data_IF_813375650940
#
_entry.id   IF_813375650940
#
_cell.length_a   1.000
_cell.length_b   1.000
_cell.length_c   1.000
_cell.angle_alpha   90.00
_cell.angle_beta   90.00
_cell.angle_gamma   90.00
#
_symmetry.space_group_name_H-M   'P 1'
#
loop_
_entity.id
_entity.type
_entity.pdbx_description
1 polymer ?
#
# COMPACT_ATOMS: atom_id res chain seq x y z
N UNK A 1 -6.66 10.05 -65.01
CA UNK A 1 -7.14 10.28 -66.04
C UNK A 1 -8.72 8.62 -65.49
N UNK A 2 -9.98 9.92 -65.73
CA UNK A 2 -10.92 8.08 -66.01
C UNK A 2 -11.16 7.31 -66.82
N UNK A 3 -12.09 6.12 -66.79
CA UNK A 3 -13.07 6.34 -67.51
C UNK A 3 -13.97 5.32 -66.55
N UNK A 4 -15.61 5.92 -67.29
CA UNK A 4 -16.75 5.13 -67.63
C UNK A 4 -17.50 4.61 -66.53
N UNK A 5 -18.89 5.11 -65.93
CA UNK A 5 -20.33 5.05 -66.10
C UNK A 5 -20.56 3.28 -66.38
N UNK A 6 -22.31 2.96 -65.68
CA UNK A 6 -22.75 2.46 -66.32
C UNK A 6 -22.79 1.00 -65.30
N UNK A 7 -24.34 0.69 -64.76
CA UNK A 7 -26.10 0.80 -65.41
C UNK A 7 -26.81 0.99 -64.30
N UNK A 8 -27.87 1.46 -64.82
CA UNK A 8 -29.32 1.50 -63.73
C UNK A 8 -29.94 0.59 -64.92
N UNK A 9 -31.12 -0.01 -63.89
CA UNK A 9 -32.24 -0.51 -63.92
C UNK A 9 -32.95 -0.84 -62.61
N UNK A 10 -34.19 -0.16 -62.25
CA UNK A 10 -35.77 -0.15 -62.64
C UNK A 10 -36.22 -1.60 -61.79
N UNK A 11 -36.98 -0.65 -60.50
CA UNK A 11 -38.04 -1.00 -59.87
C UNK A 11 -39.38 -1.77 -60.32
N UNK A 12 -39.93 -2.76 -59.56
CA UNK A 12 -41.23 -2.10 -59.43
C UNK A 12 -41.91 -2.96 -57.89
N UNK A 13 -43.06 -2.05 -57.65
CA UNK A 13 -43.75 -2.16 -56.33
C UNK A 13 -44.99 -3.36 -56.52
N UNK A 14 -45.16 -3.66 -55.19
CA UNK A 14 -46.09 -5.19 -54.86
C UNK A 14 -46.64 -4.99 -54.30
N UNK A 15 -47.38 -4.53 -53.29
CA UNK A 15 -48.83 -4.74 -52.71
C UNK A 15 -48.51 -6.29 -51.71
N UNK A 16 -49.48 -6.46 -50.33
CA UNK A 16 -50.04 -7.35 -49.55
C UNK A 16 -49.32 -8.00 -48.49
N UNK A 17 -49.87 -7.50 -47.51
CA UNK A 17 -50.37 -8.41 -46.32
C UNK A 17 -49.82 -9.44 -45.91
N UNK A 18 -48.94 -9.32 -44.51
CA UNK A 18 -48.64 -10.87 -44.19
C UNK A 18 -48.31 -10.18 -42.26
N UNK A 19 -49.34 -10.33 -41.70
CA UNK A 19 -49.44 -10.32 -40.02
C UNK A 19 -48.48 -11.48 -39.78
N UNK A 20 -47.29 -11.28 -38.89
CA UNK A 20 -46.94 -12.56 -38.74
C UNK A 20 -46.54 -11.94 -37.08
N UNK A 21 -47.08 -12.66 -36.16
CA UNK A 21 -46.49 -12.54 -34.44
C UNK A 21 -44.90 -12.19 -34.83
N UNK A 22 -44.35 -11.40 -34.03
CA UNK A 22 -43.28 -10.92 -33.29
C UNK A 22 -43.16 -10.25 -31.86
N UNK A 23 -43.49 -10.99 -31.16
CA UNK A 23 -43.18 -10.12 -29.41
C UNK A 23 -41.79 -10.13 -29.85
N UNK A 24 -41.30 -8.94 -30.08
CA UNK A 24 -40.00 -8.33 -29.38
C UNK A 24 -39.89 -8.24 -27.92
N UNK A 25 -39.72 -9.34 -27.18
CA UNK A 25 -39.02 -9.50 -25.85
C UNK A 25 -37.86 -8.31 -25.92
N UNK A 26 -38.04 -7.32 -25.66
CA UNK A 26 -36.61 -6.21 -25.44
C UNK A 26 -35.83 -6.64 -24.26
N UNK A 27 -34.62 -7.68 -24.69
CA UNK A 27 -34.31 -8.02 -23.53
C UNK A 27 -33.25 -6.78 -23.82
N UNK A 28 -33.43 -5.63 -22.42
CA UNK A 28 -32.67 -4.58 -22.06
C UNK A 28 -31.21 -5.65 -21.24
N UNK A 29 -30.47 -6.02 -21.92
CA UNK A 29 -28.44 -6.08 -21.37
C UNK A 29 -28.57 -5.23 -20.82
N UNK A 30 -28.58 -5.08 -19.08
CA UNK A 30 -27.83 -4.53 -17.98
C UNK A 30 -26.74 -4.96 -17.99
N UNK A 31 -25.73 -4.16 -19.17
CA UNK A 31 -24.91 -4.54 -18.71
C UNK A 31 -24.22 -3.78 -17.52
N UNK A 32 -24.30 -4.60 -16.42
CA UNK A 32 -23.99 -4.39 -15.08
C UNK A 32 -22.13 -4.10 -15.50
N UNK A 33 -21.99 -2.69 -15.24
CA UNK A 33 -20.52 -2.69 -15.30
C UNK A 33 -19.98 -2.92 -13.87
N UNK A 34 -18.96 -4.41 -14.32
CA UNK A 34 -18.23 -4.85 -13.36
C UNK A 34 -16.81 -3.51 -12.95
N UNK A 35 -17.35 -2.33 -12.10
CA UNK A 35 -16.29 -2.10 -11.46
C UNK A 35 -14.97 -2.92 -10.99
N UNK A 36 -14.43 -3.34 -11.91
CA UNK A 36 -13.27 -4.00 -11.26
C UNK A 36 -12.75 -3.40 -10.10
N UNK A 37 -13.21 -3.67 -8.95
CA UNK A 37 -12.62 -3.17 -7.43
C UNK A 37 -10.83 -2.98 -7.29
N UNK A 38 -10.44 -1.91 -7.94
CA UNK A 38 -8.93 -1.68 -7.34
C UNK A 38 -8.39 -1.99 -6.46
N UNK A 39 -7.06 -2.74 -6.37
CA UNK A 39 -7.38 -3.42 -5.15
C UNK A 39 -6.16 -2.65 -4.43
N UNK A 40 -6.88 -2.62 -2.89
CA UNK A 40 -5.61 -1.12 -2.49
C UNK A 40 -4.79 -1.48 -2.74
N UNK A 41 -4.08 -0.29 -2.53
CA UNK A 41 -2.69 0.04 -3.10
C UNK A 41 -2.10 1.49 -2.95
N UNK A 42 -0.56 1.33 -2.00
CA UNK A 42 0.32 2.61 -1.82
C UNK A 42 1.58 2.24 -3.03
N UNK A 43 1.56 3.49 -3.79
CA UNK A 43 2.55 3.76 -4.90
C UNK A 43 3.31 4.70 -4.27
N UNK A 44 4.18 4.35 -3.38
CA UNK A 44 4.96 6.09 -3.11
C UNK A 44 6.25 6.30 -4.52
N UNK A 45 6.27 7.67 -4.59
CA UNK A 45 7.58 8.03 -5.69
C UNK A 45 8.51 8.76 -4.72
N UNK A 46 9.95 7.73 -5.25
CA UNK A 46 10.74 8.32 -4.67
C UNK A 46 11.23 9.57 -5.30
N UNK A 47 10.61 10.73 -5.12
CA UNK A 47 10.82 11.71 -6.03
C UNK A 47 12.25 12.61 -5.45
N UNK A 48 12.25 13.48 -6.26
CA UNK A 48 13.40 14.75 -6.30
C UNK A 48 13.42 15.45 -4.51
N UNK A 49 12.34 15.48 -4.50
CA UNK A 49 11.64 16.51 -3.20
C UNK A 49 12.17 15.47 -2.08
N UNK A 50 11.66 14.17 -2.15
CA UNK A 50 12.05 13.19 -0.75
C UNK A 50 13.58 13.27 -0.58
N UNK A 51 14.41 13.08 -2.12
CA UNK A 51 15.58 12.86 -2.06
C UNK A 51 16.58 14.15 -0.97
N UNK A 52 15.77 15.12 -1.65
CA UNK A 52 16.42 16.52 -1.10
C UNK A 52 16.15 16.74 0.67
N UNK A 53 14.78 16.66 0.75
CA UNK A 53 14.20 16.42 2.43
C UNK A 53 15.65 16.25 3.19
N UNK A 54 16.08 17.01 4.72
CA UNK A 54 16.54 16.70 5.44
C UNK A 54 16.34 15.17 6.27
N UNK A 55 16.89 14.64 6.10
CA UNK A 55 16.70 13.18 6.84
C UNK A 55 15.68 12.96 8.23
N UNK A 56 15.52 13.69 9.15
CA UNK A 56 15.06 13.90 10.44
C UNK A 56 13.52 13.96 9.71
N UNK A 57 13.44 14.38 8.71
CA UNK A 57 11.80 14.65 7.82
C UNK A 57 11.38 13.71 6.72
N UNK A 58 12.83 12.85 6.73
CA UNK A 58 12.50 11.82 5.35
C UNK A 58 11.32 10.59 5.73
N UNK A 59 11.35 9.76 7.13
CA UNK A 59 10.48 9.22 8.20
C UNK A 59 8.68 9.96 8.08
N UNK A 60 8.86 11.01 8.47
CA UNK A 60 7.64 11.34 8.52
C UNK A 60 6.40 11.96 7.37
N UNK A 61 7.86 12.56 6.34
CA UNK A 61 6.76 12.52 4.83
C UNK A 61 6.36 11.26 4.14
N UNK A 62 7.15 10.29 4.57
CA UNK A 62 6.91 9.00 4.39
C UNK A 62 5.87 8.70 4.48
N UNK A 63 5.70 8.52 6.43
CA UNK A 63 4.56 8.09 7.21
C UNK A 63 3.09 8.31 6.69
N UNK A 64 3.33 10.02 6.70
CA UNK A 64 1.87 10.84 5.91
C UNK A 64 1.73 10.44 4.97
N UNK A 65 2.32 10.53 3.79
CA UNK A 65 2.09 9.48 2.13
C UNK A 65 1.45 8.51 2.38
N UNK A 66 1.69 7.47 3.49
CA UNK A 66 0.86 6.46 3.61
C UNK A 66 0.02 6.64 4.12
N UNK A 67 -0.04 7.43 5.23
CA UNK A 67 -1.70 7.44 5.79
C UNK A 67 -2.60 7.92 5.11
N UNK A 68 -2.33 8.81 3.79
CA UNK A 68 -3.14 9.35 2.68
C UNK A 68 -3.27 8.29 1.96
N UNK A 69 -3.05 7.36 2.09
CA UNK A 69 -3.16 6.21 0.88
C UNK A 69 -4.46 4.87 0.90
N UNK A 70 -4.82 4.47 -0.27
CA UNK A 70 -6.01 3.46 0.08
C UNK A 70 -5.81 2.43 0.34
N UNK A 71 -4.64 1.95 0.70
CA UNK A 71 -3.79 0.55 1.41
C UNK A 71 -4.02 1.00 2.95
N UNK A 72 -3.86 2.43 3.38
CA UNK A 72 -4.12 2.68 4.92
C UNK A 72 -5.75 2.78 5.22
N UNK A 73 -6.15 2.80 4.55
CA UNK A 73 -7.32 3.45 4.60
C UNK A 73 -8.48 1.55 4.43
N UNK A 74 -7.76 1.01 4.05
CA UNK A 74 -8.49 -0.35 3.67
C UNK A 74 -8.11 -1.53 5.41
N UNK A 75 -6.50 -0.59 5.84
CA UNK A 75 -5.82 -1.41 6.68
C UNK A 75 -6.59 -0.98 7.96
N UNK A 76 -7.13 0.52 7.92
CA UNK A 76 -7.93 0.59 8.97
C UNK A 76 -9.61 -0.26 9.10
N UNK A 77 -9.85 -0.19 7.45
CA UNK A 77 -11.09 -0.71 7.67
C UNK A 77 -10.89 -1.86 8.15
N UNK A 78 -9.83 -2.70 7.84
CA UNK A 78 -10.01 -4.37 8.48
C UNK A 78 -9.71 -4.28 9.56
N UNK A 79 -8.59 -3.66 10.14
CA UNK A 79 -8.71 -3.48 11.46
C UNK A 79 -10.17 -3.11 12.65
N UNK A 80 -11.07 -2.28 12.03
CA UNK A 80 -12.21 -2.09 12.40
C UNK A 80 -13.29 -3.28 12.52
N UNK A 81 -12.77 -4.00 11.60
CA UNK A 81 -13.62 -5.49 11.29
C UNK A 81 -13.24 -6.62 12.40
N UNK A 82 -11.96 -6.72 12.76
CA UNK A 82 -11.06 -7.17 13.03
C UNK A 82 -11.54 -7.11 14.51
N UNK A 83 -11.86 -5.72 15.49
CA UNK A 83 -12.30 -5.55 16.67
C UNK A 83 -13.08 -5.72 16.46
N UNK A 84 -14.63 -5.73 16.13
CA UNK A 84 -16.01 -5.81 15.78
C UNK A 84 -16.05 -7.78 16.13
N UNK A 85 -15.40 -8.08 15.29
CA UNK A 85 -15.68 -9.44 15.12
C UNK A 85 -14.80 -10.39 16.54
N UNK A 86 -13.76 -9.56 17.17
CA UNK A 86 -12.91 -9.83 18.33
C UNK A 86 -14.56 -9.75 19.73
N UNK A 87 -15.36 -8.88 19.79
CA UNK A 87 -16.27 -8.66 20.23
C UNK A 87 -17.02 -9.91 20.41
N UNK A 88 -17.42 -10.02 19.17
CA UNK A 88 -18.69 -11.04 18.29
C UNK A 88 -18.23 -12.22 19.18
N UNK A 89 -17.31 -12.73 18.94
CA UNK A 89 -16.37 -13.52 19.58
C UNK A 89 -16.37 -13.77 20.97
N UNK A 90 -16.38 -12.37 22.02
CA UNK A 90 -15.96 -12.88 22.88
C UNK A 90 -17.76 -13.25 23.88
N UNK A 91 -18.53 -12.27 23.04
CA UNK A 91 -20.32 -12.52 23.34
C UNK A 91 -20.66 -13.73 23.21
N UNK A 92 -20.33 -14.30 22.08
CA UNK A 92 -20.78 -15.98 21.80
C UNK A 92 -20.06 -16.87 22.77
N UNK A 93 -18.63 -16.84 23.21
CA UNK A 93 -17.98 -17.68 24.19
C UNK A 93 -19.10 -17.26 25.35
N UNK A 94 -19.32 -15.99 26.00
CA UNK A 94 -20.07 -15.82 27.24
C UNK A 94 -21.45 -16.59 26.79
N UNK A 95 -22.03 -16.53 26.11
CA UNK A 95 -22.92 -17.08 26.03
C UNK A 95 -23.43 -18.73 25.77
N UNK A 96 -21.94 -19.28 25.29
CA UNK A 96 -21.61 -20.95 25.12
C UNK A 96 -21.72 -21.31 26.58
N UNK A 97 -21.40 -20.48 27.39
CA UNK A 97 -20.48 -20.70 29.16
C UNK A 97 -21.97 -21.00 29.66
N UNK A 98 -22.64 -20.00 29.27
CA UNK A 98 -24.05 -20.70 29.96
C UNK A 98 -24.99 -21.43 29.47
N UNK A 99 -25.01 -21.50 28.47
CA UNK A 99 -26.58 -22.29 27.59
C UNK A 99 -25.69 -23.65 27.96
N UNK A 100 -27.31 -24.91 27.36
CA UNK A 100 -26.81 -25.91 27.88
C UNK A 100 -28.10 -26.55 26.67
N UNK A 101 -27.77 -28.07 26.49
CA UNK A 101 -28.50 -29.13 25.25
C UNK A 101 -28.41 -27.99 23.67
N UNK A 102 -29.14 -28.50 23.16
CA UNK A 102 -29.12 -27.61 21.69
C UNK A 102 -28.58 -26.63 21.73
N UNK A 103 -29.47 -25.60 22.43
CA UNK A 103 -28.74 -24.33 21.88
C UNK A 103 -27.31 -23.96 22.09
N UNK A 104 -26.94 -24.75 23.01
CA UNK A 104 -25.34 -24.71 23.47
C UNK A 104 -24.36 -25.35 22.07
N UNK A 105 -25.17 -26.49 21.51
CA UNK A 105 -24.55 -26.70 20.32
C UNK A 105 -24.52 -26.00 19.07
N UNK A 106 -25.74 -25.34 18.69
CA UNK A 106 -25.92 -24.36 17.94
C UNK A 106 -25.11 -22.78 17.82
N UNK A 107 -24.84 -22.42 19.08
CA UNK A 107 -24.38 -21.29 19.61
C UNK A 107 -22.66 -21.83 19.51
N UNK A 108 -22.00 -23.46 19.35
CA UNK A 108 -21.14 -24.02 19.71
C UNK A 108 -20.55 -23.76 17.65
N UNK A 109 -21.54 -24.28 17.05
CA UNK A 109 -21.83 -23.83 15.58
C UNK A 109 -21.49 -22.51 15.04
N UNK A 110 -22.06 -21.45 15.23
CA UNK A 110 -21.57 -20.45 15.09
C UNK A 110 -20.75 -19.82 15.10
N UNK A 111 -19.96 -20.33 16.50
CA UNK A 111 -18.93 -19.64 17.52
C UNK A 111 -17.38 -20.04 16.34
N UNK A 112 -17.71 -21.34 15.92
CA UNK A 112 -16.75 -21.79 14.70
C UNK A 112 -17.12 -21.20 13.16
N UNK A 113 -17.87 -21.06 13.00
CA UNK A 113 -18.04 -20.07 11.74
C UNK A 113 -17.50 -18.93 11.96
N UNK A 114 -17.69 -17.80 13.10
CA UNK A 114 -17.20 -16.42 13.03
C UNK A 114 -15.55 -16.53 13.74
N UNK A 115 -15.22 -17.67 14.33
CA UNK A 115 -13.49 -17.81 14.43
C UNK A 115 -13.33 -18.29 12.98
N UNK A 116 -13.65 -19.14 12.03
CA UNK A 116 -13.22 -19.10 10.57
C UNK A 116 -12.99 -17.43 9.73
N UNK A 117 -14.06 -16.71 9.71
CA UNK A 117 -14.37 -15.41 9.32
C UNK A 117 -13.31 -14.41 9.95
N UNK A 118 -13.26 -14.78 11.87
CA UNK A 118 -11.88 -13.86 12.20
C UNK A 118 -10.56 -14.32 11.79
N UNK A 119 -10.34 -15.50 11.53
CA UNK A 119 -8.67 -15.70 10.93
C UNK A 119 -9.06 -15.17 9.64
N UNK A 120 -9.60 -15.00 9.01
CA UNK A 120 -9.67 -14.75 7.30
C UNK A 120 -9.12 -13.42 7.19
N UNK A 121 -10.13 -12.38 8.39
CA UNK A 121 -10.13 -11.18 8.39
C UNK A 121 -8.49 -10.71 8.95
N UNK A 122 -8.33 -11.30 9.81
CA UNK A 122 -6.75 -11.47 10.15
C UNK A 122 -5.78 -11.62 9.03
N UNK A 123 -5.77 -12.68 8.11
CA UNK A 123 -5.00 -12.74 7.19
C UNK A 123 -4.96 -11.56 6.59
N UNK A 124 -6.17 -11.28 5.47
CA UNK A 124 -6.28 -10.04 4.92
C UNK A 124 -6.07 -8.73 5.76
N UNK A 125 -5.73 -8.55 6.83
CA UNK A 125 -5.14 -7.59 7.42
C UNK A 125 -2.86 -7.58 8.10
N UNK A 126 -2.46 -9.07 7.45
CA UNK A 126 -1.63 -9.42 7.75
C UNK A 126 -0.77 -9.13 6.23
N UNK A 127 -1.97 -9.70 4.91
CA UNK A 127 -1.29 -9.45 3.29
C UNK A 127 -1.51 -7.65 3.59
N UNK A 128 -2.08 -6.81 4.02
CA UNK A 128 -2.37 -5.53 3.72
C UNK A 128 -0.75 -5.11 4.73
N UNK A 129 -0.40 -5.79 5.72
CA UNK A 129 1.11 -4.72 6.64
C UNK A 129 2.06 -5.36 5.60
N UNK A 130 1.94 -6.57 5.41
CA UNK A 130 3.47 -7.25 4.72
C UNK A 130 3.47 -5.98 3.48
N UNK A 131 2.62 -5.80 2.69
CA UNK A 131 2.69 -4.93 1.58
C UNK A 131 3.02 -3.67 1.84
N UNK A 132 2.41 -3.11 3.18
CA UNK A 132 3.14 -1.55 3.28
C UNK A 132 4.50 -1.76 4.16
N UNK A 133 5.22 -2.59 4.56
CA UNK A 133 5.89 -2.94 5.36
C UNK A 133 7.28 -2.71 3.61
N UNK A 134 7.09 -3.79 2.60
CA UNK A 134 7.67 -4.06 1.60
C UNK A 134 7.85 -3.06 0.69
N UNK A 135 6.50 -2.23 0.67
CA UNK A 135 6.64 -1.02 -0.18
C UNK A 135 7.55 -0.05 0.55
N UNK A 136 7.34 0.12 1.11
CA UNK A 136 8.30 1.22 2.59
C UNK A 136 9.49 0.80 2.61
N UNK A 137 9.79 -0.41 2.02
CA UNK A 137 11.50 -1.16 2.49
C UNK A 137 12.01 -0.79 0.56
N UNK A 138 11.53 -0.83 -0.50
CA UNK A 138 11.39 -0.94 -1.55
C UNK A 138 11.76 0.58 -2.26
N UNK A 139 10.84 1.90 -1.36
CA UNK A 139 11.03 3.04 -1.49
C UNK A 139 12.50 3.60 -0.64
N UNK A 140 12.74 3.17 0.73
CA UNK A 140 14.21 3.46 1.13
C UNK A 140 14.98 2.76 -0.22
N UNK A 141 15.06 1.96 -0.62
CA UNK A 141 15.99 1.73 -1.46
C UNK A 141 16.19 1.94 -2.41
N UNK A 142 15.06 2.51 -2.94
CA UNK A 142 15.09 3.51 -4.30
C UNK A 142 16.12 4.66 -3.51
N UNK A 143 15.56 5.39 -2.69
CA UNK A 143 15.51 6.74 -2.23
C UNK A 143 17.28 6.63 -1.80
N UNK A 144 17.97 5.59 -1.34
CA UNK A 144 19.04 4.84 -1.38
C UNK A 144 20.09 5.23 -2.17
N UNK A 145 19.38 4.52 -3.63
CA UNK A 145 20.25 4.24 -4.73
C UNK A 145 20.30 5.54 -5.71
N UNK A 146 19.45 6.11 -5.31
CA UNK A 146 19.63 7.68 -5.67
C UNK A 146 20.62 8.58 -5.30
N UNK A 147 20.54 8.30 -3.62
CA UNK A 147 21.54 9.25 -3.36
C UNK A 147 22.93 8.73 -3.03
N UNK A 148 23.18 7.12 -3.21
CA UNK A 148 24.41 6.81 -3.61
C UNK A 148 24.95 7.30 -5.21
N UNK A 149 23.90 7.35 -6.29
CA UNK A 149 24.22 8.12 -7.74
C UNK A 149 24.50 9.59 -7.66
N UNK A 150 24.07 10.16 -6.97
CA UNK A 150 24.43 11.52 -6.53
C UNK A 150 25.60 11.66 -5.53
N UNK A 151 26.24 10.84 -4.49
CA UNK A 151 27.46 10.48 -4.29
C UNK A 151 28.92 10.77 -5.44
N UNK A 152 28.39 9.76 -6.27
CA UNK A 152 29.00 9.21 -7.53
C UNK A 152 28.27 10.52 -8.43
N UNK A 153 28.01 11.54 -8.10
CA UNK A 153 27.51 12.33 -9.41
C UNK A 153 27.75 13.75 -8.51
N UNK A 154 28.55 14.18 -7.74
CA UNK A 154 30.34 14.90 -7.85
C UNK A 154 30.97 14.31 -9.52
N UNK A 155 30.23 14.05 -10.19
CA UNK A 155 30.46 14.07 -11.71
C UNK A 155 31.91 14.84 -12.48
N UNK A 156 33.00 14.35 -12.83
CA UNK A 156 33.82 15.72 -13.31
C UNK A 156 32.86 16.56 -13.97
N UNK A 157 31.98 16.34 -14.57
CA UNK A 157 30.90 17.37 -14.68
C UNK A 157 30.73 18.68 -13.97
N UNK A 158 30.33 18.28 -12.98
CA UNK A 158 29.72 19.28 -11.76
C UNK A 158 31.00 19.98 -11.37
N UNK A 159 31.79 19.11 -11.27
CA UNK A 159 32.97 19.83 -10.71
C UNK A 159 34.10 20.53 -11.31
N UNK A 160 33.89 20.56 -13.10
CA UNK A 160 34.14 21.26 -14.05
C UNK A 160 33.29 22.36 -14.07
N UNK A 161 31.94 22.33 -13.92
CA UNK A 161 30.95 23.60 -13.79
C UNK A 161 31.52 24.63 -12.29
N UNK A 162 31.59 23.94 -11.43
CA UNK A 162 32.35 24.93 -10.37
C UNK A 162 33.41 25.46 -10.93
N UNK A 163 34.40 24.45 -11.09
CA UNK A 163 35.67 24.96 -11.50
C UNK A 163 35.48 26.51 -13.06
N UNK A 164 34.56 26.06 -13.92
CA UNK A 164 34.28 27.17 -14.80
C UNK A 164 33.77 28.25 -14.35
N UNK A 165 32.56 28.11 -13.16
CA UNK A 165 31.85 29.24 -12.50
C UNK A 165 32.74 30.12 -11.71
N UNK A 166 33.86 29.12 -11.34
CA UNK A 166 34.88 29.82 -10.41
C UNK A 166 35.93 30.83 -11.72
N UNK A 167 36.40 29.99 -12.58
CA UNK A 167 36.88 30.65 -13.53
C UNK A 167 36.16 31.78 -13.64
N UNK A 168 34.75 32.02 -14.16
CA UNK A 168 34.17 33.02 -15.14
C UNK A 168 34.42 34.08 -13.84
N UNK A 169 34.24 33.87 -12.56
CA UNK A 169 34.09 34.57 -11.02
C UNK A 169 35.45 35.17 -11.28
N UNK A 170 36.64 34.98 -11.83
CA UNK A 170 38.09 35.31 -11.49
C UNK A 170 38.28 36.49 -12.38
N UNK A 171 37.85 35.89 -14.33
CA UNK A 171 37.80 36.51 -14.87
C UNK A 171 36.97 37.92 -15.07
N UNK A 172 35.78 37.74 -14.56
CA UNK A 172 34.81 38.79 -14.13
C UNK A 172 35.47 40.28 -13.35
N UNK A 173 36.47 39.48 -12.26
CA UNK A 173 36.67 40.37 -10.87
C UNK A 173 38.00 41.11 -11.82
N UNK A 174 38.59 39.96 -12.40
CA UNK A 174 40.12 40.72 -13.26
C UNK A 174 39.27 41.62 -14.74
N UNK A 175 38.22 41.41 -15.20
CA UNK A 175 37.44 42.42 -16.33
C UNK A 175 36.93 43.44 -15.55
N UNK A 176 36.57 43.62 -14.61
CA UNK A 176 35.87 44.93 -13.54
C UNK A 176 37.13 45.43 -12.93
N UNK A 177 38.26 44.99 -13.26
CA UNK A 177 39.46 45.85 -12.30
C UNK A 177 40.38 46.11 -13.89
N UNK A 178 39.99 45.26 -14.69
CA UNK A 178 41.38 45.63 -15.64
C UNK A 178 40.66 46.50 -16.70
N UNK A 179 39.44 46.84 -16.94
CA UNK A 179 38.67 47.44 -18.15
C UNK A 179 38.82 48.96 -17.58
N UNK A 180 38.30 49.04 -16.48
CA UNK A 180 37.92 50.19 -15.37
C UNK A 180 39.54 51.24 -15.50
N UNK A 181 40.36 50.33 -15.44
CA UNK A 181 41.81 50.93 -15.61
C UNK A 181 42.44 51.62 -16.88
N UNK A 182 41.96 50.50 -18.14
CA UNK A 182 42.17 50.87 -19.13
C UNK A 182 41.30 52.18 -20.17
N UNK A 183 40.32 52.11 -19.67
CA UNK A 183 39.19 53.41 -20.37
C UNK A 183 39.38 54.54 -19.45
N UNK A 184 39.53 54.76 -18.14
CA UNK A 184 39.44 55.73 -17.18
C UNK A 184 41.02 56.30 -16.65
N UNK A 185 41.89 56.40 -17.24
CA UNK A 185 43.13 57.65 -17.11
C UNK A 185 41.92 58.14 -16.44
N UNK A 186 42.24 58.77 -15.03
CA UNK A 186 41.60 60.05 -14.31
C UNK A 186 40.30 59.80 -13.90
N UNK A 187 39.57 59.13 -13.21
CA UNK A 187 38.77 60.19 -12.12
C UNK A 187 38.36 58.78 -11.45
N UNK A 188 37.86 58.64 -10.02
CA UNK A 188 37.70 57.96 -9.24
C UNK A 188 36.56 57.45 -9.75
N UNK A 189 36.31 55.77 -10.34
CA UNK A 189 35.03 55.33 -11.05
C UNK A 189 34.95 54.12 -9.70
N UNK A 190 33.64 54.85 -9.32
CA UNK A 190 32.68 53.77 -8.54
C UNK A 190 32.47 52.83 -9.45
N UNK A 191 32.60 51.40 -8.51
CA UNK A 191 31.44 50.23 -8.74
C UNK A 191 31.03 50.55 -9.60
N UNK A 192 30.28 49.34 -11.17
CA UNK A 192 29.32 49.29 -11.26
C UNK A 192 28.30 49.18 -10.78
N UNK A 193 26.83 49.73 -10.99
CA UNK A 193 25.31 49.72 -9.88
C UNK A 193 25.26 47.97 -10.23
N UNK A 194 25.48 47.46 -11.12
CA UNK A 194 25.50 45.81 -11.19
C UNK A 194 26.18 45.00 -10.27
N UNK A 195 27.65 45.14 -10.47
CA UNK A 195 28.62 44.70 -9.90
C UNK A 195 28.42 44.60 -8.19
N UNK A 196 27.85 45.79 -7.69
CA UNK A 196 27.18 46.31 -6.20
C UNK A 196 26.15 45.36 -6.16
N UNK A 197 25.64 45.23 -6.94
CA UNK A 197 24.07 44.61 -7.01
C UNK A 197 24.30 42.81 -6.56
N UNK A 198 24.63 42.47 -7.37
CA UNK A 198 25.45 41.35 -7.74
C UNK A 198 26.48 40.70 -6.06
N UNK A 199 27.34 41.57 -5.99
CA UNK A 199 27.89 41.53 -4.79
C UNK A 199 26.77 41.33 -2.80
N UNK A 200 26.03 41.93 -3.29
CA UNK A 200 24.82 41.88 -2.00
C UNK A 200 24.13 40.99 -2.05
N UNK A 201 24.02 40.62 -3.52
CA UNK A 201 23.20 39.12 -3.85
C UNK A 201 23.89 38.13 -3.15
N UNK A 202 24.84 38.34 -3.69
CA UNK A 202 25.50 36.71 -3.18
C UNK A 202 26.12 36.49 -1.80
N UNK A 203 26.01 37.90 -0.77
CA UNK A 203 26.21 37.97 0.50
C UNK A 203 25.09 37.77 1.20
N UNK A 204 23.51 37.77 0.31
CA UNK A 204 22.34 37.34 0.94
C UNK A 204 22.20 36.13 0.38
N UNK A 205 22.61 35.20 -0.29
CA UNK A 205 22.89 33.70 -0.81
C UNK A 205 23.52 33.26 0.56
N UNK A 206 25.02 33.90 0.56
CA UNK A 206 25.67 32.99 1.93
C UNK A 206 25.05 32.98 3.08
N UNK A 207 24.14 34.33 3.35
CA UNK A 207 23.83 34.22 4.90
C UNK A 207 22.39 33.57 4.93
N UNK A 208 21.75 33.29 4.11
CA UNK A 208 20.64 32.27 3.85
C UNK A 208 21.36 30.80 4.06
N UNK A 209 21.94 30.63 3.12
CA UNK A 209 22.99 28.89 3.23
C UNK A 209 23.36 28.63 4.52
N UNK A 210 23.71 30.15 5.24
CA UNK A 210 24.47 29.74 6.79
C UNK A 210 22.91 29.42 7.74
N UNK A 211 21.95 29.58 7.54
CA UNK A 211 21.03 30.63 8.45
C UNK A 211 20.29 28.84 8.47
N UNK A 212 20.26 27.98 6.85
CA UNK A 212 19.42 26.86 6.62
C UNK A 212 20.56 25.85 7.53
N UNK A 213 22.16 25.82 7.55
CA UNK A 213 22.23 24.89 7.97
C UNK A 213 22.69 25.31 9.17
N UNK A 214 22.36 26.36 10.38
CA UNK A 214 22.54 26.23 11.68
C UNK A 214 21.19 26.34 12.18
N UNK A 215 19.79 25.99 11.11
CA UNK A 215 18.72 25.88 11.65
C UNK A 215 18.37 24.08 12.21
N UNK A 216 17.30 24.47 13.98
CA UNK A 216 17.57 23.02 14.27
C UNK A 216 16.80 22.02 13.75
N UNK A 217 16.24 22.73 12.32
CA UNK A 217 15.06 21.48 11.32
C UNK A 217 16.22 21.00 9.98
N UNK A 218 17.39 21.52 10.53
CA UNK A 218 18.35 21.23 8.89
C UNK A 218 19.32 19.82 9.75
N UNK A 219 19.28 20.00 11.22
CA UNK A 219 19.84 18.75 11.86
C UNK A 219 20.74 17.37 11.21
N UNK A 220 21.51 16.79 11.38
CA UNK A 220 21.37 15.07 11.05
C UNK A 220 21.00 14.36 12.20
N UNK A 221 19.82 13.29 11.61
CA UNK A 221 19.64 12.78 12.56
C UNK A 221 20.70 12.01 13.33
N UNK A 222 20.51 11.97 14.71
CA UNK A 222 21.46 11.19 15.46
C UNK A 222 21.00 9.87 16.04
N UNK A 223 21.66 8.82 15.90
CA UNK A 223 21.39 7.01 16.51
C UNK A 223 22.53 7.18 17.58
N UNK A 224 21.72 7.08 18.88
CA UNK A 224 22.50 6.58 20.01
C UNK A 224 23.53 7.81 20.24
N UNK A 225 23.16 8.93 20.26
CA UNK A 225 23.85 10.37 20.36
C UNK A 225 24.87 10.57 19.39
N UNK A 226 24.81 9.72 18.25
CA UNK A 226 26.02 10.18 17.22
C UNK A 226 25.13 10.33 15.95
N UNK A 227 25.61 11.49 15.30
CA UNK A 227 25.25 12.08 14.00
C UNK A 227 24.93 10.93 12.73
N UNK A 228 24.14 10.62 12.11
CA UNK A 228 24.74 9.66 11.51
C UNK A 228 23.87 10.41 9.62
N UNK A 229 24.77 9.87 8.81
CA UNK A 229 24.77 10.06 7.62
C UNK A 229 22.92 9.74 6.82
N UNK A 230 22.67 10.66 6.25
CA UNK A 230 21.28 10.12 5.25
C UNK A 230 21.65 8.78 4.58
N UNK A 231 22.36 8.62 4.61
CA UNK A 231 22.73 6.77 3.52
C UNK A 231 22.58 5.59 4.81
N UNK A 232 23.26 5.97 6.19
CA UNK A 232 23.67 5.32 6.96
C UNK A 232 21.61 5.28 7.93
N UNK A 233 21.41 6.73 7.75
CA UNK A 233 19.95 6.72 8.56
C UNK A 233 18.64 5.86 7.61
N UNK A 234 19.00 6.07 6.34
CA UNK A 234 18.14 4.66 5.10
C UNK A 234 18.75 3.44 5.42
N UNK A 235 19.72 3.03 5.31
CA UNK A 235 19.81 1.66 6.04
C UNK A 235 19.14 1.30 6.82
N UNK A 236 19.32 1.74 8.27
CA UNK A 236 18.97 2.07 9.33
C UNK A 236 17.28 1.29 9.27
N UNK A 237 16.73 2.19 8.52
CA UNK A 237 15.50 2.29 8.16
C UNK A 237 14.82 1.02 7.64
N UNK A 238 15.60 0.75 6.23
CA UNK A 238 15.45 -0.89 5.62
C UNK A 238 15.62 -2.04 6.65
N UNK A 239 16.81 -1.85 8.28
CA UNK A 239 16.62 -3.11 8.50
C UNK A 239 15.88 -2.68 9.48
N UNK A 240 15.19 -2.00 9.99
CA UNK A 240 13.98 -1.83 11.00
C UNK A 240 12.76 -2.48 10.02
N UNK A 241 13.04 -1.93 8.91
CA UNK A 241 11.84 -2.62 8.13
C UNK A 241 11.93 -4.22 8.09
N UNK A 242 12.69 -4.68 7.75
CA UNK A 242 12.81 -5.92 7.87
C UNK A 242 13.11 -7.08 8.88
N UNK A 243 13.01 -6.16 10.00
CA UNK A 243 12.92 -7.01 11.23
C UNK A 243 11.20 -7.28 11.50
N UNK A 244 10.96 -5.64 10.72
CA UNK A 244 8.85 -6.23 11.29
C UNK A 244 8.46 -7.16 10.21
N UNK A 245 9.51 -7.26 8.59
CA UNK A 245 8.92 -8.73 7.75
C UNK A 245 8.57 -9.65 8.62
N UNK A 246 9.61 -9.76 9.27
CA UNK A 246 9.72 -11.00 10.17
C UNK A 246 8.95 -11.69 11.21
N UNK A 247 8.41 -10.39 11.67
CA UNK A 247 7.00 -10.34 12.94
C UNK A 247 6.06 -10.50 12.39
N UNK A 248 5.54 -10.12 10.79
CA UNK A 248 4.36 -10.29 10.24
C UNK A 248 4.54 -11.64 9.89
N UNK A 249 5.53 -12.46 9.34
CA UNK A 249 5.63 -13.85 8.82
C UNK A 249 5.83 -15.45 10.08
N UNK A 250 6.12 -14.60 11.55
CA UNK A 250 5.87 -14.97 12.59
C UNK A 250 4.40 -14.66 12.77
N UNK A 251 3.78 -13.79 12.70
CA UNK A 251 2.02 -14.01 12.99
C UNK A 251 1.25 -14.81 12.32
N UNK A 252 1.94 -14.73 11.01
CA UNK A 252 1.40 -16.00 9.63
C UNK A 252 1.31 -17.42 10.26
N UNK A 253 2.55 -17.64 10.77
CA UNK A 253 2.04 -19.11 11.67
C UNK A 253 1.02 -18.66 12.72
N UNK A 254 1.49 -17.96 13.22
CA UNK A 254 0.40 -18.08 14.36
C UNK A 254 -0.99 -18.50 13.98
N UNK A 255 -1.50 -17.66 12.79
CA UNK A 255 -2.75 -17.70 12.31
C UNK A 255 -2.98 -18.82 11.63
N UNK A 256 -2.04 -19.85 10.83
CA UNK A 256 -1.50 -21.34 10.79
C UNK A 256 -1.92 -21.89 11.76
N UNK A 257 -1.47 -21.98 13.11
CA UNK A 257 -1.89 -22.39 14.29
C UNK A 257 -3.51 -22.43 14.84
N UNK A 258 -3.63 -21.12 14.54
CA UNK A 258 -5.40 -20.93 15.00
C UNK A 258 -6.09 -21.55 14.30
N UNK A 259 -5.91 -22.01 12.58
CA UNK A 259 -7.00 -22.48 11.37
C UNK A 259 -6.91 -23.72 11.89
N UNK A 260 -5.68 -24.15 12.39
CA UNK A 260 -5.52 -25.78 12.60
C UNK A 260 -6.42 -25.77 13.95
N UNK A 261 -6.39 -25.45 14.97
CA UNK A 261 -7.44 -25.68 16.19
C UNK A 261 -8.67 -25.22 15.82
N UNK A 262 -9.40 -24.21 14.85
CA UNK A 262 -10.31 -24.31 14.43
C UNK A 262 -10.93 -25.67 13.80
N UNK A 263 -9.90 -25.71 13.19
CA UNK A 263 -10.33 -27.43 12.65
C UNK A 263 -10.83 -28.45 13.09
N UNK A 264 -9.76 -28.76 14.22
CA UNK A 264 -10.28 -29.59 14.87
C UNK A 264 -11.01 -29.27 15.87
N UNK A 265 -11.36 -28.29 16.31
CA UNK A 265 -12.66 -28.13 17.21
C UNK A 265 -13.89 -27.95 16.34
N UNK A 266 -13.98 -27.94 14.93
CA UNK A 266 -15.11 -28.44 14.21
C UNK A 266 -15.07 -30.05 13.85
N UNK A 267 -13.95 -30.85 13.97
CA UNK A 267 -14.28 -32.14 13.48
C UNK A 267 -14.71 -32.87 15.31
N UNK A 268 -13.66 -31.93 16.17
CA UNK A 268 -14.77 -32.45 17.53
C UNK A 268 -16.76 -32.41 17.92
N UNK A 269 -16.68 -31.17 17.17
CA UNK A 269 -18.14 -30.82 17.45
C UNK A 269 -19.14 -31.58 16.69
N UNK A 270 -18.13 -32.31 14.97
CA UNK A 270 -19.45 -32.79 14.22
C UNK A 270 -19.21 -34.34 14.62
N UNK A 271 -18.01 -35.34 15.67
CA UNK A 271 -18.22 -36.28 16.16
C UNK A 271 -19.23 -36.24 17.43
N UNK A 272 -19.27 -35.45 18.53
CA UNK A 272 -20.37 -35.00 19.46
C UNK A 272 -21.51 -34.82 19.15
N UNK A 273 -21.93 -34.28 17.76
CA UNK A 273 -23.20 -34.20 16.75
C UNK A 273 -23.39 -35.16 16.96
N UNK A 274 -22.89 -36.03 16.33
CA UNK A 274 -22.83 -37.60 15.02
C UNK A 274 -23.08 -38.73 16.43
N UNK A 275 -22.71 -38.73 17.86
CA UNK A 275 -22.75 -39.28 18.46
C UNK A 275 -24.54 -39.09 19.38
N UNK A 276 -24.83 -38.10 19.84
CA UNK A 276 -26.07 -37.48 19.97
C UNK A 276 -27.19 -38.12 19.02
N UNK A 277 -26.68 -37.80 17.60
CA UNK A 277 -27.87 -38.37 16.79
C UNK A 277 -28.24 -40.27 17.14
N UNK A 278 -26.91 -40.79 17.32
CA UNK A 278 -27.33 -42.21 17.03
C UNK A 278 -27.90 -42.40 18.55
N UNK A 279 -27.88 -41.64 20.00
CA UNK A 279 -28.14 -41.87 21.06
C UNK A 279 -29.59 -41.86 21.40
N UNK A 280 -30.67 -40.72 20.31
CA UNK A 280 -31.90 -40.55 20.29
C UNK A 280 -32.36 -41.01 18.97
N UNK A 281 -31.76 -41.68 18.22
CA UNK A 281 -32.43 -42.82 16.87
C UNK A 281 -33.08 -44.04 17.54
N UNK A 282 -32.47 -44.75 18.70
CA UNK A 282 -32.41 -45.50 19.20
C UNK A 282 -32.24 -46.84 18.94
N UNK A 283 -30.84 -46.57 18.20
CA UNK A 283 -30.60 -47.47 17.75
C UNK A 283 -29.52 -48.43 18.24
N UNK A 284 -29.35 -47.94 19.37
CA UNK A 284 -28.59 -48.77 20.86
C UNK A 284 -29.39 -49.47 21.36
N UNK A 285 -29.71 -50.58 21.60
CA UNK A 285 -29.82 -51.96 22.62
C UNK A 285 -30.41 -50.90 23.82
N UNK A 286 -30.87 -51.94 25.43
CA UNK A 286 -30.59 -51.77 26.47
C UNK A 286 -29.48 -52.09 26.99
N UNK A 287 -28.18 -52.55 26.30
CA UNK A 287 -26.72 -52.60 27.09
C UNK A 287 -25.65 -51.87 25.85
N UNK A 288 -26.16 -50.86 25.19
CA UNK A 288 -25.63 -50.09 24.47
C UNK A 288 -24.80 -50.27 23.17
N UNK A 289 -25.17 -51.63 22.69
CA UNK A 289 -24.80 -52.35 21.51
C UNK A 289 -25.60 -51.69 20.48
N UNK A 290 -25.41 -51.50 18.93
CA UNK A 290 -25.98 -51.30 18.20
C UNK A 290 -26.74 -52.85 17.65
N UNK A 291 -28.04 -52.43 17.83
CA UNK A 291 -28.87 -53.10 17.55
C UNK A 291 -29.27 -53.43 15.85
N UNK A 292 -28.71 -54.41 15.02
CA UNK A 292 -29.04 -54.67 13.84
C UNK A 292 -30.51 -54.77 13.34
N UNK A 293 -31.57 -55.10 14.40
CA UNK A 293 -32.97 -55.00 14.09
C UNK A 293 -33.38 -53.69 13.92
N UNK A 294 -32.58 -52.58 14.42
CA UNK A 294 -32.99 -51.04 14.50
C UNK A 294 -32.79 -50.36 13.26
N UNK A 295 -31.37 -50.64 12.43
CA UNK A 295 -30.43 -50.27 11.44
C UNK A 295 -31.39 -50.65 9.99
N UNK A 296 -31.98 -52.08 10.21
CA UNK A 296 -33.28 -52.32 9.07
C UNK A 296 -34.16 -51.65 9.05
N UNK A 297 -34.70 -50.45 9.92
CA UNK A 297 -35.67 -49.48 9.52
C UNK A 297 -35.62 -48.44 8.89
N UNK A 298 -33.65 -48.10 8.56
CA UNK A 298 -33.04 -46.75 7.44
C UNK A 298 -33.44 -47.75 6.21
N UNK A 299 -33.58 -49.05 5.96
CA UNK A 299 -33.56 -49.16 4.44
C UNK A 299 -34.57 -50.63 3.95
N UNK A 300 -35.57 -50.39 4.76
CA UNK A 300 -37.21 -50.00 4.71
C UNK A 300 -37.81 -49.52 4.41
N UNK A 301 -38.71 -48.69 3.03
CA UNK A 301 -39.43 -48.18 2.94
C UNK A 301 -40.68 -48.07 3.34
#
# INVERSE_FOLDING_TARGET
MQPISSSNRTIPSGLMAGIAFGICLFLVFFFATSSWASTPSWQPSASERLVKLPSNYLKKAIDRDFAESDLASALTDVNSRVQLKGQTLGDLQAAIDKAEGDVKIELRHQFLAEKQEFIKLMGEQQDMRRKQVETKIKLYERLLAKLERRGAGMTPTKAKLLDNQKAARERFEGTASGVDMAIFGSAAVSESRYSREYAKNMTAIEALVAAIKEHPMTAEPEINGQPVSKQDYLRQLIAENQARVAIVEQEENILGYMAKIVALDAMALSEEVAAEDIEDSGVTGEDGEVSLSAAVDFFVP
#
